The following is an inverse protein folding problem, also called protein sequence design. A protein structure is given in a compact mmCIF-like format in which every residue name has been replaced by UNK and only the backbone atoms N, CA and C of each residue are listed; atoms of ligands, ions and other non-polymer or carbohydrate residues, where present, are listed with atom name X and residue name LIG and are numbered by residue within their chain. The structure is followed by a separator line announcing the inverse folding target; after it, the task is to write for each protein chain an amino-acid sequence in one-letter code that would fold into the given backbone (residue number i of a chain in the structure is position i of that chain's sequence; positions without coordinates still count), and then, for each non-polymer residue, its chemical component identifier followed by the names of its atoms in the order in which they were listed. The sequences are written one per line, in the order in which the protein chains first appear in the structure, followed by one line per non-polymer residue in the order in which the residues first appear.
data_IF_221898387556
#
_entry.id   IF_221898387556
#
_cell.length_a   1.000
_cell.length_b   1.000
_cell.length_c   1.000
_cell.angle_alpha   90.00
_cell.angle_beta   90.00
_cell.angle_gamma   90.00
#
_symmetry.space_group_name_H-M   'P 1'
#
loop_
_entity.id
_entity.type
_entity.pdbx_description
1 polymer ?
#
# COMPACT_ATOMS: atom_id res chain seq x y z
N UNK A 1 -11.33 0.86 37.59
CA UNK A 1 -9.93 0.93 37.96
C UNK A 1 -9.62 -0.35 38.06
N UNK A 2 -8.65 -1.38 37.73
CA UNK A 2 -8.38 -1.01 35.88
C UNK A 2 -7.59 -2.30 35.70
N UNK A 3 -8.43 -2.59 34.49
CA UNK A 3 -7.99 -4.08 33.78
C UNK A 3 -7.14 -3.97 32.96
N UNK A 4 -6.40 -2.75 32.62
CA UNK A 4 -5.43 -2.49 31.83
C UNK A 4 -3.66 -3.14 32.50
N UNK A 5 -3.55 -3.25 33.59
CA UNK A 5 -2.33 -3.76 33.57
C UNK A 5 -1.71 -5.05 34.02
N UNK A 6 -2.32 -5.86 33.33
CA UNK A 6 -1.76 -7.46 32.77
C UNK A 6 -1.74 -7.81 31.88
N UNK A 7 -1.64 -6.78 30.58
CA UNK A 7 -1.01 -7.35 29.56
C UNK A 7 0.67 -6.36 28.86
N UNK A 8 1.18 -5.67 30.22
CA UNK A 8 2.28 -5.11 30.08
C UNK A 8 3.57 -5.89 31.21
N UNK A 9 3.60 -6.91 31.43
CA UNK A 9 4.50 -7.82 32.45
C UNK A 9 4.21 -8.49 32.69
N UNK A 10 4.89 -9.95 31.20
CA UNK A 10 5.65 -10.87 32.12
C UNK A 10 6.72 -11.68 30.97
N UNK A 11 7.80 -11.59 31.43
CA UNK A 11 9.11 -12.33 31.38
C UNK A 11 10.04 -11.98 30.03
N UNK A 12 11.08 -11.01 30.31
CA UNK A 12 12.25 -11.25 29.42
C UNK A 12 12.84 -12.91 30.18
N UNK A 13 13.10 -14.07 28.88
CA UNK A 13 13.49 -14.93 28.94
C UNK A 13 13.71 -15.71 28.13
N UNK A 14 14.48 -15.68 27.04
CA UNK A 14 14.47 -16.69 25.79
C UNK A 14 13.91 -16.15 24.13
N UNK A 15 14.28 -14.96 23.66
CA UNK A 15 13.76 -14.27 22.65
C UNK A 15 14.89 -13.71 21.78
N UNK A 16 16.44 -13.45 22.32
CA UNK A 16 17.42 -13.28 21.54
C UNK A 16 17.80 -14.42 20.28
N UNK A 17 16.94 -15.22 20.17
CA UNK A 17 17.40 -15.59 18.59
C UNK A 17 17.39 -14.51 17.37
N UNK A 18 18.10 -14.66 16.90
CA UNK A 18 18.41 -13.83 15.76
C UNK A 18 16.81 -14.17 15.08
N UNK A 19 15.69 -13.12 14.88
CA UNK A 19 15.19 -13.49 13.41
C UNK A 19 16.11 -13.57 12.66
N UNK A 20 16.05 -14.44 11.44
CA UNK A 20 16.96 -14.34 10.45
C UNK A 20 15.95 -13.40 9.50
N UNK A 21 16.70 -12.71 9.21
CA UNK A 21 15.79 -11.77 7.95
C UNK A 21 15.98 -12.43 7.06
N UNK A 22 14.76 -12.64 6.19
CA UNK A 22 14.54 -13.35 5.30
C UNK A 22 14.84 -12.48 4.46
N UNK A 23 15.49 -13.20 3.34
CA UNK A 23 16.39 -13.16 2.09
C UNK A 23 15.37 -12.18 1.15
N UNK A 24 15.89 -11.04 0.53
CA UNK A 24 14.56 -10.23 -0.36
C UNK A 24 14.32 -11.39 -1.33
N UNK A 25 13.53 -12.04 -1.75
CA UNK A 25 12.66 -12.55 -2.80
C UNK A 25 12.08 -11.65 -3.88
N UNK A 26 12.32 -10.87 -5.06
CA UNK A 26 11.84 -9.97 -6.04
C UNK A 26 10.75 -10.83 -6.66
N UNK A 27 10.73 -12.20 -6.84
CA UNK A 27 9.47 -12.94 -7.58
C UNK A 27 8.41 -12.85 -6.75
N UNK A 28 8.53 -13.47 -5.31
CA UNK A 28 7.37 -13.39 -4.81
C UNK A 28 6.58 -11.89 -4.69
N UNK A 29 7.59 -11.11 -4.53
CA UNK A 29 7.31 -9.89 -3.94
C UNK A 29 6.46 -9.44 -5.37
N UNK A 30 7.26 -9.70 -6.75
CA UNK A 30 6.46 -8.98 -7.78
C UNK A 30 4.71 -9.42 -8.06
N UNK A 31 4.39 -10.48 -7.34
CA UNK A 31 3.20 -11.04 -7.19
C UNK A 31 2.33 -9.90 -6.53
N UNK A 32 2.89 -9.55 -5.41
CA UNK A 32 1.94 -8.41 -4.80
C UNK A 32 2.16 -7.28 -5.55
N UNK A 33 3.08 -6.83 -6.26
CA UNK A 33 3.24 -5.81 -6.99
C UNK A 33 1.94 -5.39 -7.68
N UNK A 34 1.91 -6.44 -8.35
CA UNK A 34 1.00 -6.84 -9.34
C UNK A 34 -0.48 -6.80 -9.07
N UNK A 35 -0.89 -7.25 -7.79
CA UNK A 35 -2.36 -6.97 -7.03
C UNK A 35 -2.35 -5.49 -6.90
N UNK A 36 -1.19 -5.20 -6.19
CA UNK A 36 -1.28 -3.88 -6.18
C UNK A 36 -1.97 -2.75 -7.13
N UNK A 37 -1.02 -2.88 -8.58
CA UNK A 37 -1.05 -2.47 -9.62
C UNK A 37 -2.40 -2.31 -10.11
N UNK A 38 -3.31 -3.55 -9.69
CA UNK A 38 -4.44 -3.77 -10.27
C UNK A 38 -5.30 -2.94 -9.64
N UNK A 39 -5.28 -2.97 -8.02
CA UNK A 39 -6.36 -2.81 -7.06
C UNK A 39 -6.08 -0.80 -7.53
N UNK A 40 -5.04 -0.34 -7.80
CA UNK A 40 -4.51 0.99 -8.73
C UNK A 40 -5.24 1.24 -9.17
N UNK A 41 -5.34 0.74 -10.24
CA UNK A 41 -6.24 0.56 -11.58
C UNK A 41 -7.33 0.71 -11.57
N UNK A 42 -8.15 -0.35 -10.75
CA UNK A 42 -9.25 -0.35 -10.67
C UNK A 42 -9.89 1.13 -9.60
N UNK A 43 -9.40 1.69 -8.39
CA UNK A 43 -9.36 3.15 -8.20
C UNK A 43 -9.01 4.26 -8.74
N UNK A 44 -8.49 3.83 -9.56
CA UNK A 44 -7.81 5.12 -11.24
C UNK A 44 -9.08 5.31 -12.00
N UNK A 45 -9.64 3.84 -12.01
CA UNK A 45 -10.75 4.33 -12.87
C UNK A 45 -12.04 4.40 -12.42
N UNK A 46 -12.37 4.10 -11.14
CA UNK A 46 -13.30 4.27 -10.41
C UNK A 46 -13.17 6.26 -10.28
N UNK A 47 -12.26 6.85 -10.04
CA UNK A 47 -11.88 7.93 -9.91
C UNK A 47 -12.65 8.63 -11.24
N UNK A 48 -11.94 8.50 -12.23
CA UNK A 48 -12.26 8.79 -13.83
C UNK A 48 -13.11 8.49 -14.25
N UNK A 49 -14.43 9.00 -13.94
CA UNK A 49 -15.88 8.42 -14.54
C UNK A 49 -16.12 9.66 -14.89
N UNK A 50 -17.47 9.29 -15.99
CA UNK A 50 -17.64 10.72 -16.95
C UNK A 50 -18.78 11.69 -16.45
N UNK A 51 -19.12 11.54 -14.77
CA UNK A 51 -19.48 12.61 -14.11
C UNK A 51 -18.02 13.44 -12.75
N UNK A 52 -16.88 12.50 -12.78
CA UNK A 52 -16.01 12.58 -11.87
C UNK A 52 -15.70 14.19 -11.92
N UNK A 53 -15.68 14.59 -10.41
CA UNK A 53 -15.65 16.15 -10.47
C UNK A 53 -14.00 16.77 -11.10
N UNK A 54 -13.93 16.64 -12.26
CA UNK A 54 -12.47 17.22 -13.32
C UNK A 54 -11.74 18.85 -12.80
N UNK A 55 -12.84 19.49 -12.52
CA UNK A 55 -12.78 20.76 -12.30
C UNK A 55 -12.36 21.01 -10.98
N UNK A 56 -12.35 20.09 -9.87
CA UNK A 56 -11.73 20.16 -9.00
C UNK A 56 -10.35 19.76 -8.87
N UNK A 57 -9.11 20.53 -8.37
CA UNK A 57 -8.13 20.65 -8.92
C UNK A 57 -7.20 19.60 -7.54
N UNK A 58 -7.71 19.45 -6.44
CA UNK A 58 -7.25 18.74 -5.19
C UNK A 58 -7.68 16.94 -6.06
N UNK A 59 -9.33 16.82 -6.69
CA UNK A 59 -9.90 15.10 -7.24
C UNK A 59 -8.65 15.01 -8.66
N UNK A 60 -7.94 16.05 -9.08
CA UNK A 60 -7.12 15.72 -10.58
C UNK A 60 -5.65 15.25 -9.56
N UNK A 61 -5.49 16.14 -8.75
CA UNK A 61 -3.95 16.08 -8.20
C UNK A 61 -4.15 14.21 -7.73
N UNK A 62 -5.24 13.89 -6.90
CA UNK A 62 -5.20 12.56 -6.35
C UNK A 62 -5.01 11.44 -7.55
N UNK A 63 -5.93 11.40 -8.69
CA UNK A 63 -6.31 10.47 -9.59
C UNK A 63 -5.07 10.78 -10.39
N UNK A 64 -4.25 11.91 -10.00
CA UNK A 64 -2.66 11.77 -10.73
C UNK A 64 -2.10 11.24 -10.35
N UNK A 65 -1.85 11.03 -8.96
CA UNK A 65 -0.90 10.60 -7.67
C UNK A 65 -1.19 8.93 -8.41
N UNK A 66 -2.00 8.45 -8.05
CA UNK A 66 -2.70 7.15 -8.00
C UNK A 66 -1.89 6.65 -9.19
N UNK A 67 -2.12 7.37 -10.65
CA UNK A 67 -1.70 6.56 -11.50
C UNK A 67 -0.48 6.71 -12.23
N UNK A 68 0.62 7.99 -11.74
CA UNK A 68 1.82 7.93 -11.42
C UNK A 68 2.31 6.90 -10.65
N UNK A 69 1.99 6.42 -9.34
CA UNK A 69 2.39 5.39 -9.00
C UNK A 69 2.22 3.50 -8.90
N UNK A 70 1.00 3.95 -9.41
CA UNK A 70 1.13 2.81 -10.68
C UNK A 70 2.09 2.25 -11.77
N UNK A 71 2.32 4.05 -12.47
CA UNK A 71 3.44 3.86 -13.05
C UNK A 71 4.60 3.51 -13.02
N UNK A 72 4.82 4.00 -11.76
CA UNK A 72 6.32 3.04 -11.05
C UNK A 72 6.47 2.00 -10.62
N UNK A 73 5.05 1.37 -10.11
CA UNK A 73 5.44 -0.50 -9.53
C UNK A 73 5.35 -1.19 -11.04
N UNK A 74 4.76 -0.79 -12.00
CA UNK A 74 4.66 -1.42 -13.56
C UNK A 74 6.33 -1.42 -13.78
N UNK A 75 7.13 -0.24 -14.07
CA UNK A 75 8.35 0.00 -14.28
C UNK A 75 9.23 -0.75 -13.38
N UNK A 76 8.90 -0.85 -11.99
CA UNK A 76 9.56 -1.89 -11.27
C UNK A 76 9.44 -3.39 -11.76
N UNK A 77 8.38 -3.68 -11.55
CA UNK A 77 7.58 -4.96 -12.22
C UNK A 77 8.16 -5.76 -13.40
N UNK A 78 8.49 -4.89 -14.04
CA UNK A 78 9.03 -5.19 -15.43
C UNK A 78 10.93 -5.48 -15.25
N UNK A 79 11.72 -5.12 -14.04
CA UNK A 79 12.86 -5.21 -14.10
C UNK A 79 13.41 -6.33 -13.83
N UNK A 80 14.10 -7.25 -14.91
CA UNK A 80 14.79 -8.64 -14.38
C UNK A 80 15.20 -8.81 -12.61
N UNK A 81 15.54 -7.77 -12.66
CA UNK A 81 16.09 -8.13 -10.48
C UNK A 81 15.49 -6.67 -10.10
N UNK A 82 15.32 -6.39 -8.88
CA UNK A 82 14.99 -5.28 -7.87
C UNK A 82 16.00 -5.71 -6.83
N UNK A 83 16.42 -4.42 -5.97
CA UNK A 83 16.49 -4.37 -4.57
C UNK A 83 15.32 -4.08 -3.65
N UNK A 84 15.58 -4.55 -2.43
CA UNK A 84 14.27 -4.14 -1.58
C UNK A 84 14.28 -2.55 -1.46
N UNK A 85 15.83 -1.96 -1.70
CA UNK A 85 15.88 -0.28 -1.34
C UNK A 85 15.03 0.14 -2.48
N UNK A 86 15.32 -0.32 -3.62
CA UNK A 86 14.54 -0.08 -5.22
C UNK A 86 12.75 -0.05 -5.03
N UNK A 87 12.39 -1.30 -4.13
CA UNK A 87 11.06 -1.24 -3.78
C UNK A 87 10.58 -0.21 -2.66
N UNK A 88 11.21 -0.28 -1.85
CA UNK A 88 10.74 1.23 -1.00
C UNK A 88 10.67 2.62 -1.21
N UNK A 89 11.56 2.85 -2.18
CA UNK A 89 11.83 4.14 -3.25
C UNK A 89 10.23 4.25 -3.60
N UNK A 90 10.08 3.39 -4.84
CA UNK A 90 8.70 3.40 -4.95
C UNK A 90 7.28 3.17 -4.05
N UNK A 91 7.35 2.26 -3.35
CA UNK A 91 6.27 2.22 -2.41
C UNK A 91 6.37 3.57 -1.42
N UNK A 92 7.13 4.36 -1.30
CA UNK A 92 6.96 5.42 -0.80
C UNK A 92 5.55 6.65 -1.46
N UNK A 93 5.78 6.46 -2.64
CA UNK A 93 4.76 7.32 -3.71
C UNK A 93 3.74 6.81 -3.61
N UNK A 94 3.22 5.27 -3.18
CA UNK A 94 2.39 4.87 -3.42
C UNK A 94 0.96 5.14 -1.98
N UNK A 95 0.02 5.69 -2.12
CA UNK A 95 -0.72 6.51 -0.95
C UNK A 95 -2.37 5.61 -1.38
N UNK A 96 -2.92 5.15 -0.22
CA UNK A 96 -4.21 5.34 -0.13
C UNK A 96 -5.11 6.75 -0.43
N UNK A 97 -6.08 7.13 -0.97
CA UNK A 97 -6.76 8.57 -1.06
C UNK A 97 -6.63 9.09 0.47
N UNK A 98 -7.37 8.43 1.62
CA UNK A 98 -7.42 8.41 3.16
C UNK A 98 -6.91 6.95 3.81
N UNK A 99 -7.04 7.90 5.17
CA UNK A 99 -6.47 6.79 6.23
C UNK A 99 -7.69 6.81 7.16
N UNK A 100 -8.43 5.97 8.04
CA UNK A 100 -9.83 5.71 8.91
C UNK A 100 -11.17 6.34 8.58
N UNK A 101 -11.84 7.21 8.93
CA UNK A 101 -13.40 6.94 8.04
C UNK A 101 -13.22 8.05 6.86
N UNK A 102 -13.83 7.47 5.98
CA UNK A 102 -13.95 8.32 4.31
C UNK A 102 -14.22 9.70 4.37
N UNK A 103 -13.41 10.86 4.10
CA UNK A 103 -14.66 11.80 3.68
C UNK A 103 -15.73 11.45 2.82
N UNK A 104 -16.68 12.34 3.29
CA UNK A 104 -18.01 11.77 2.33
C UNK A 104 -18.13 11.73 0.61
N UNK A 105 -16.99 12.44 -0.02
CA UNK A 105 -16.76 12.79 -1.31
C UNK A 105 -16.06 11.40 -2.04
N UNK A 106 -14.99 10.79 -0.52
CA UNK A 106 -14.81 9.47 -1.07
C UNK A 106 -15.61 8.27 -0.14
N UNK A 107 -16.66 8.70 0.33
CA UNK A 107 -17.33 7.34 0.98
C UNK A 107 -17.56 6.09 -0.60
N UNK A 108 -18.02 6.38 -1.80
CA UNK A 108 -18.29 5.23 -2.99
C UNK A 108 -16.99 4.81 -3.35
N UNK A 109 -15.57 4.95 -2.81
CA UNK A 109 -14.35 4.84 -3.25
C UNK A 109 -13.64 3.97 -1.94
N UNK A 110 -14.63 3.70 -0.74
CA UNK A 110 -13.88 3.19 0.15
C UNK A 110 -13.36 1.78 0.08
N UNK A 111 -14.29 0.54 -0.36
CA UNK A 111 -13.74 -0.50 -0.33
C UNK A 111 -12.70 -0.92 -1.48
N UNK A 112 -12.13 0.20 -2.31
CA UNK A 112 -11.05 0.40 -3.55
C UNK A 112 -9.94 1.07 -2.34
N UNK A 113 -10.39 2.15 -1.95
CA UNK A 113 -9.14 2.19 -0.97
C UNK A 113 -8.56 1.70 0.01
N UNK A 114 -9.48 0.84 0.56
CA UNK A 114 -9.29 -0.53 1.52
C UNK A 114 -8.46 -1.61 0.66
N UNK A 115 -8.51 -1.60 -0.69
CA UNK A 115 -7.91 -2.45 -0.96
C UNK A 115 -6.59 -2.45 -1.21
N UNK A 116 -5.99 -0.77 -1.89
CA UNK A 116 -4.88 0.19 -1.86
C UNK A 116 -4.15 -0.18 -0.82
N UNK A 117 -4.80 -0.24 0.68
CA UNK A 117 -4.04 0.31 2.18
C UNK A 117 -3.84 -1.35 2.31
N UNK A 118 -4.54 -2.65 1.74
CA UNK A 118 -4.01 -3.95 1.97
C UNK A 118 -3.17 -4.53 1.15
N UNK A 119 -3.42 -3.97 -0.03
CA UNK A 119 -2.00 -4.27 -1.31
C UNK A 119 -0.82 -3.55 -0.74
N UNK A 120 -0.44 -2.70 -0.04
CA UNK A 120 0.84 -1.88 0.34
C UNK A 120 1.11 -2.79 1.62
N UNK A 121 0.24 -3.13 2.26
CA UNK A 121 0.70 -4.16 3.53
C UNK A 121 1.57 -5.41 3.05
N UNK A 122 0.91 -5.93 2.36
CA UNK A 122 0.74 -7.29 1.36
C UNK A 122 2.28 -6.86 0.97
N UNK A 123 2.12 -6.08 0.29
CA UNK A 123 3.98 -5.73 -0.09
C UNK A 123 5.14 -5.76 0.51
N UNK A 124 4.63 -4.79 1.78
CA UNK A 124 5.74 -5.16 2.91
C UNK A 124 5.74 -6.35 3.82
N UNK A 125 4.56 -7.03 3.42
CA UNK A 125 4.78 -8.68 3.54
C UNK A 125 6.03 -9.22 3.19
N UNK A 126 5.27 -9.49 2.22
CA UNK A 126 6.38 -10.31 1.07
C UNK A 126 7.83 -9.89 1.35
N UNK A 127 8.14 -8.53 1.04
CA UNK A 127 9.44 -7.59 1.73
C UNK A 127 10.33 -8.89 2.86
N UNK A 128 9.78 -8.64 3.95
CA UNK A 128 10.02 -9.30 5.04
C UNK A 128 10.17 -10.71 5.45
#
# INVERSE_FOLDING_TARGET
MGILNKLFGRSSADDDAPVPLSAFDPDAVRVKIDELIGSLGELADAMDTEDAPMSNPGWRGRLRDVRNARGELRLLSRRSQFTKDDLYEVLTTVRPLYRGEPPKDFAHLAGLNERVANGIEAVHRAAN
#
